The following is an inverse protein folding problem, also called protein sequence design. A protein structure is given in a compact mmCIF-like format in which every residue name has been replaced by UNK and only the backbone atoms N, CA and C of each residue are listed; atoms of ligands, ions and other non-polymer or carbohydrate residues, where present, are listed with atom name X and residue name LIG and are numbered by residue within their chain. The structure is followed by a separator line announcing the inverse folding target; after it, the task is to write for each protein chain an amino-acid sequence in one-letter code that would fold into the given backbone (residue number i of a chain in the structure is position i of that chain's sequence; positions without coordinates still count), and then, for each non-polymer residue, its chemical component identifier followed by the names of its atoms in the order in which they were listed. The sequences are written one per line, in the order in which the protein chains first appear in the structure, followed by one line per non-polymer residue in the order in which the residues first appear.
data_IF_257591574760
#
_entry.id   IF_257591574760
#
_cell.length_a   1.000
_cell.length_b   1.000
_cell.length_c   1.000
_cell.angle_alpha   90.00
_cell.angle_beta   90.00
_cell.angle_gamma   90.00
#
_symmetry.space_group_name_H-M   'P 1'
#
loop_
_entity.id
_entity.type
_entity.pdbx_description
1 polymer ?
#
# COMPACT_ATOMS: atom_id res chain seq x y z
N UNK A 1 13.76 -2.00 -16.25
CA UNK A 1 12.96 -2.90 -16.50
C UNK A 1 12.94 -4.41 -15.95
N UNK A 2 12.41 -5.22 -15.69
CA UNK A 2 12.67 -6.83 -14.94
C UNK A 2 11.92 -7.73 -16.11
N UNK A 3 13.09 -7.97 -17.23
CA UNK A 3 12.11 -9.15 -17.83
C UNK A 3 11.01 -10.47 -17.35
N UNK A 4 10.25 -10.87 -18.28
CA UNK A 4 9.76 -11.79 -17.56
C UNK A 4 10.82 -12.83 -17.65
N UNK A 5 11.26 -14.07 -16.32
CA UNK A 5 12.11 -14.80 -16.53
C UNK A 5 11.76 -16.03 -17.48
N UNK A 6 12.34 -16.28 -18.50
CA UNK A 6 11.95 -16.83 -19.64
C UNK A 6 11.46 -18.67 -19.25
N UNK A 7 10.28 -18.33 -18.94
CA UNK A 7 9.73 -19.86 -18.39
C UNK A 7 8.98 -19.81 -17.31
N UNK A 8 8.65 -18.73 -16.73
CA UNK A 8 7.69 -18.65 -15.85
C UNK A 8 5.94 -19.17 -16.37
N UNK A 9 5.24 -19.52 -15.58
CA UNK A 9 4.05 -19.66 -16.58
C UNK A 9 2.78 -18.82 -15.80
N UNK A 10 1.94 -19.18 -16.86
CA UNK A 10 0.84 -17.47 -16.47
C UNK A 10 0.72 -17.62 -14.80
N UNK A 11 0.50 -18.56 -14.31
CA UNK A 11 0.31 -18.84 -12.69
C UNK A 11 0.99 -18.48 -11.52
N UNK A 12 2.45 -19.27 -11.98
CA UNK A 12 3.65 -18.49 -11.07
C UNK A 12 3.98 -16.81 -11.35
N UNK A 13 3.11 -16.25 -12.68
CA UNK A 13 3.40 -14.59 -12.71
C UNK A 13 2.65 -14.21 -11.81
N UNK A 14 1.28 -14.66 -11.76
CA UNK A 14 0.22 -13.72 -11.18
C UNK A 14 0.59 -14.53 -9.30
N UNK A 15 1.31 -15.40 -9.42
CA UNK A 15 1.46 -15.74 -8.02
C UNK A 15 2.81 -14.91 -7.33
N UNK A 16 3.19 -14.56 -8.12
CA UNK A 16 4.40 -13.26 -8.18
C UNK A 16 3.65 -11.99 -7.85
N UNK A 17 2.75 -11.47 -8.75
CA UNK A 17 2.71 -10.18 -8.74
C UNK A 17 1.60 -9.96 -7.66
N UNK A 18 0.64 -11.27 -7.13
CA UNK A 18 0.28 -11.01 -5.78
C UNK A 18 1.33 -11.08 -4.55
N UNK A 19 2.32 -11.69 -4.21
CA UNK A 19 3.25 -10.96 -3.84
C UNK A 19 3.35 -10.04 -3.53
N UNK A 20 3.87 -9.48 -5.14
CA UNK A 20 4.58 -7.99 -4.92
C UNK A 20 3.60 -6.81 -4.48
N UNK A 21 2.55 -7.32 -4.51
CA UNK A 21 1.88 -6.21 -4.30
C UNK A 21 0.94 -5.98 -2.54
N UNK A 22 1.25 -7.50 -2.06
CA UNK A 22 1.32 -7.60 -0.78
C UNK A 22 2.58 -6.73 -0.11
N UNK A 23 3.81 -6.39 -0.52
CA UNK A 23 4.55 -6.26 -0.43
C UNK A 23 4.47 -4.23 -0.33
N UNK A 24 3.87 -4.29 -1.35
CA UNK A 24 3.27 -2.60 -1.64
C UNK A 24 2.65 -2.32 -0.86
N UNK A 25 1.24 -3.28 -0.20
CA UNK A 25 0.07 -2.65 1.05
C UNK A 25 1.20 -2.65 1.91
N UNK A 26 1.81 -3.53 2.55
CA UNK A 26 2.67 -3.46 3.45
C UNK A 26 3.51 -2.29 4.02
N UNK A 27 4.41 -2.08 2.95
CA UNK A 27 4.88 -0.56 2.79
C UNK A 27 4.28 0.66 2.63
N UNK A 28 2.92 1.28 2.16
CA UNK A 28 2.46 1.80 1.91
C UNK A 28 1.62 1.98 3.42
N UNK A 29 1.10 0.38 4.07
CA UNK A 29 0.49 0.77 5.45
C UNK A 29 1.23 1.22 6.29
N UNK A 30 3.16 0.70 6.34
CA UNK A 30 3.87 1.53 7.06
C UNK A 30 3.89 3.24 7.12
N UNK A 31 3.90 3.39 5.80
CA UNK A 31 3.84 4.47 5.46
C UNK A 31 3.14 5.42 6.29
N UNK A 32 2.11 4.83 5.75
CA UNK A 32 0.14 5.97 6.60
C UNK A 32 0.75 5.59 8.05
N UNK A 33 0.78 5.02 9.01
CA UNK A 33 1.30 4.74 9.91
C UNK A 33 2.72 5.71 10.32
N UNK A 34 3.73 5.38 9.56
CA UNK A 34 4.63 7.34 9.91
C UNK A 34 4.72 8.31 9.66
N UNK A 35 3.44 8.78 9.27
CA UNK A 35 2.66 9.58 8.79
C UNK A 35 1.78 10.38 9.64
N UNK A 36 0.88 9.17 10.41
CA UNK A 36 0.52 9.36 11.37
C UNK A 36 0.97 9.36 12.85
N UNK A 37 2.10 8.84 12.93
CA UNK A 37 3.00 9.70 14.37
C UNK A 37 3.60 10.94 13.92
N UNK A 38 3.99 11.22 13.27
CA UNK A 38 4.36 12.44 12.58
C UNK A 38 3.05 13.88 12.90
N UNK A 39 1.48 13.30 12.88
CA UNK A 39 0.66 14.14 12.81
C UNK A 39 0.75 13.97 14.34
N UNK A 40 0.98 12.97 14.74
CA UNK A 40 0.59 13.03 16.63
C UNK A 40 1.52 13.89 17.26
N UNK A 41 3.34 13.44 16.77
CA UNK A 41 3.86 14.69 17.49
C UNK A 41 3.96 15.87 17.38
N UNK A 42 3.29 16.50 16.35
CA UNK A 42 3.21 17.81 15.77
C UNK A 42 1.91 18.47 16.58
N UNK A 43 0.79 17.36 17.15
CA UNK A 43 -0.55 17.52 17.89
C UNK A 43 -0.15 18.08 19.17
N UNK A 44 1.03 17.41 19.35
CA UNK A 44 1.48 17.09 21.00
C UNK A 44 2.53 18.31 21.59
N UNK A 45 2.59 19.27 20.64
CA UNK A 45 3.18 20.72 20.69
C UNK A 45 2.62 21.73 21.39
N UNK A 46 3.52 22.78 21.89
CA UNK A 46 2.57 23.74 22.72
C UNK A 46 1.87 24.73 21.91
N UNK A 47 2.06 24.80 20.18
CA UNK A 47 1.51 25.70 19.13
C UNK A 47 1.66 24.92 18.04
N UNK A 48 0.39 23.97 18.05
CA UNK A 48 0.71 22.99 16.64
C UNK A 48 0.73 23.66 15.60
N UNK A 49 1.67 23.45 14.47
CA UNK A 49 1.48 23.85 13.05
C UNK A 49 0.34 23.25 12.54
N UNK A 50 -0.86 23.71 12.66
CA UNK A 50 -1.99 23.28 11.81
C UNK A 50 -2.42 23.06 10.19
N UNK A 51 -1.67 23.70 9.36
CA UNK A 51 -1.49 23.73 8.19
C UNK A 51 -0.42 22.27 8.16
N UNK A 52 0.54 22.41 8.41
CA UNK A 52 1.55 20.96 8.61
C UNK A 52 1.09 19.77 9.08
N UNK A 53 -0.24 19.75 10.04
CA UNK A 53 -1.29 18.56 10.13
C UNK A 53 -2.29 18.49 9.44
N UNK A 54 -2.61 19.38 8.77
CA UNK A 54 -3.37 19.30 7.96
C UNK A 54 -3.04 18.80 7.11
N UNK A 55 -2.14 19.13 5.69
CA UNK A 55 -0.83 18.17 4.72
C UNK A 55 -0.87 16.91 4.88
N UNK A 56 -0.24 16.71 6.27
CA UNK A 56 -0.04 15.48 6.97
C UNK A 56 -1.55 14.30 6.61
N UNK A 57 -2.87 14.80 7.03
CA UNK A 57 -4.02 14.60 7.35
C UNK A 57 -4.41 13.88 6.10
N UNK A 58 -4.23 14.74 5.01
CA UNK A 58 -4.46 14.61 3.75
C UNK A 58 -3.29 13.50 2.79
N UNK A 59 -2.17 13.83 3.21
CA UNK A 59 -1.25 12.85 2.62
C UNK A 59 -1.53 11.09 3.04
N UNK A 60 -1.85 11.17 4.64
CA UNK A 60 -2.41 9.66 4.91
C UNK A 60 -3.59 9.10 4.59
N UNK A 61 -4.82 10.01 3.97
CA UNK A 61 -5.95 9.84 3.69
C UNK A 61 -5.46 9.20 2.01
N UNK A 62 -4.75 9.77 1.56
CA UNK A 62 -4.57 9.25 0.27
C UNK A 62 -3.72 8.13 0.41
N UNK A 63 -2.63 7.56 1.00
CA UNK A 63 -2.16 6.59 1.41
C UNK A 63 -3.29 5.70 1.47
N UNK A 64 -4.48 6.00 3.04
CA UNK A 64 -5.39 4.51 2.94
C UNK A 64 -6.23 4.55 2.10
N UNK A 65 -6.57 5.53 1.34
CA UNK A 65 -7.06 5.03 -0.12
C UNK A 65 -6.53 3.96 -0.97
N UNK A 66 -5.33 4.35 -1.62
CA UNK A 66 -4.05 3.35 -2.04
C UNK A 66 -4.03 2.13 -1.59
N UNK A 67 -4.35 1.79 -0.39
CA UNK A 67 -4.07 0.78 0.27
C UNK A 67 -5.43 0.02 0.37
N UNK A 68 -6.64 0.68 0.16
CA UNK A 68 -7.82 -0.14 0.01
C UNK A 68 -7.74 -0.48 -1.62
N UNK A 69 -7.96 0.41 -3.12
CA UNK A 69 -7.56 -0.16 -3.82
C UNK A 69 -6.23 -1.49 -4.26
N UNK A 70 -5.21 -0.80 -3.51
CA UNK A 70 -4.77 -2.26 -3.72
C UNK A 70 -4.86 -3.55 -2.89
N UNK A 71 -5.95 -3.58 -1.62
CA UNK A 71 -6.27 -4.99 -1.21
C UNK A 71 -6.95 -5.24 -2.34
N UNK A 72 -7.88 -4.44 -2.82
CA UNK A 72 -9.30 -4.90 -3.86
C UNK A 72 -8.49 -5.80 -4.96
N UNK A 73 -7.54 -5.27 -5.35
CA UNK A 73 -7.14 -5.52 -6.86
C UNK A 73 -6.67 -7.04 -6.16
N UNK A 74 -5.61 -7.38 -4.88
CA UNK A 74 -5.09 -8.08 -4.55
C UNK A 74 -6.41 -9.31 -4.58
N UNK A 75 -7.55 -9.32 -3.57
CA UNK A 75 -8.44 -9.95 -3.57
C UNK A 75 -8.92 -10.83 -4.81
N UNK A 76 -9.23 -9.66 -6.23
CA UNK A 76 -9.21 -10.00 -7.54
C UNK A 76 -8.04 -11.01 -7.99
N UNK A 77 -6.81 -10.35 -7.50
CA UNK A 77 -5.65 -11.36 -8.12
C UNK A 77 -5.95 -12.99 -7.51
N UNK A 78 -5.99 -12.95 -6.82
CA UNK A 78 -6.14 -14.41 -5.68
C UNK A 78 -7.13 -15.05 -6.15
N UNK A 79 -8.51 -14.33 -6.08
CA UNK A 79 -9.73 -15.02 -6.58
C UNK A 79 -9.36 -15.74 -8.11
N UNK A 80 -8.54 -15.00 -8.90
CA UNK A 80 -8.36 -15.55 -10.43
C UNK A 80 -7.63 -16.52 -10.54
N UNK A 81 -6.60 -16.47 -9.07
CA UNK A 81 -5.48 -17.23 -9.20
C UNK A 81 -6.22 -18.85 -8.65
N UNK A 82 -6.91 -18.77 -8.15
CA UNK A 82 -7.92 -19.57 -7.06
C UNK A 82 -8.75 -20.76 -8.18
N UNK A 83 -9.04 -19.86 -8.84
CA UNK A 83 -10.05 -20.72 -10.01
C UNK A 83 -9.32 -21.10 -11.32
N UNK A 84 -8.21 -20.97 -11.34
CA UNK A 84 -7.05 -20.87 -12.58
C UNK A 84 -5.77 -21.79 -12.03
N UNK A 85 -5.14 -22.10 -11.19
CA UNK A 85 -4.09 -22.62 -10.92
C UNK A 85 -3.49 -23.63 -9.99
#
# INVERSE_FOLDING_TARGET
MNAPASGESGCQLMRRLAKELEKSIKATERHADEVADAIAALAARPDPDQQQIAALGQTREVLLKKIEEERTSLSDLESVISENC
#
